data_IF_814302794984
#
_entry.id   IF_814302794984
#
_cell.length_a   1.000
_cell.length_b   1.000
_cell.length_c   1.000
_cell.angle_alpha   90.00
_cell.angle_beta   90.00
_cell.angle_gamma   90.00
#
_symmetry.space_group_name_H-M   'P 1'
#
loop_
_entity.id
_entity.type
_entity.pdbx_description
1 polymer ?
#
# COMPACT_ATOMS: atom_id res chain seq x y z
N UNK A 1 10.14 -5.86 14.29
CA UNK A 1 9.21 -4.48 14.29
C UNK A 1 8.33 -3.70 13.99
N UNK A 2 7.77 -2.73 13.78
CA UNK A 2 6.40 -2.66 13.86
C UNK A 2 6.74 -1.57 13.11
N UNK A 3 5.79 -1.11 11.64
CA UNK A 3 6.20 0.06 10.36
C UNK A 3 4.67 0.59 10.34
N UNK A 4 4.08 1.10 9.88
CA UNK A 4 3.38 1.60 9.42
C UNK A 4 2.72 2.24 7.78
N UNK A 5 2.60 1.71 7.34
CA UNK A 5 3.21 2.48 5.66
C UNK A 5 1.75 2.65 5.03
N UNK A 6 2.40 4.19 4.08
CA UNK A 6 0.86 5.13 3.58
C UNK A 6 1.33 4.52 1.97
N UNK A 7 0.55 3.97 1.64
CA UNK A 7 0.27 4.19 -0.34
C UNK A 7 -0.49 5.32 -0.70
N UNK A 8 0.25 6.20 -1.25
CA UNK A 8 -0.69 7.12 -1.78
C UNK A 8 -0.75 7.13 -3.41
N UNK A 9 -2.01 7.38 -3.65
CA UNK A 9 -2.36 7.03 -5.36
C UNK A 9 -3.06 8.82 -5.75
N UNK A 10 -3.92 8.49 -6.77
CA UNK A 10 -4.80 8.86 -7.26
C UNK A 10 -6.26 8.43 -7.16
N UNK A 11 -6.96 9.41 -5.77
CA UNK A 11 -8.43 8.88 -5.93
C UNK A 11 -9.62 9.22 -6.93
N UNK A 12 -10.53 8.90 -7.21
CA UNK A 12 -11.82 9.63 -7.93
C UNK A 12 -13.13 8.58 -7.79
N UNK A 13 -14.09 8.65 -8.57
CA UNK A 13 -15.00 8.31 -8.64
C UNK A 13 -15.12 6.98 -9.22
N UNK A 14 -15.74 6.05 -8.69
CA UNK A 14 -15.51 4.68 -8.77
C UNK A 14 -15.93 3.71 -10.60
N UNK A 15 -16.39 4.79 -11.12
CA UNK A 15 -17.31 4.79 -11.98
C UNK A 15 -15.75 5.35 -13.47
N UNK A 16 -15.21 5.80 -13.03
CA UNK A 16 -14.06 6.56 -14.18
C UNK A 16 -12.28 5.60 -13.15
N UNK A 17 -12.33 4.28 -13.43
CA UNK A 17 -11.20 3.80 -12.76
C UNK A 17 -10.21 4.30 -13.45
N UNK A 18 -10.17 4.70 -14.83
CA UNK A 18 -8.99 4.88 -15.87
C UNK A 18 -8.71 6.76 -15.23
N UNK A 19 -9.42 7.73 -14.74
CA UNK A 19 -8.74 8.66 -14.29
C UNK A 19 -7.62 8.54 -12.65
N UNK A 20 -7.59 7.31 -11.89
CA UNK A 20 -7.22 7.26 -10.99
C UNK A 20 -5.80 6.22 -11.00
N UNK A 21 -5.29 6.44 -9.80
CA UNK A 21 -4.52 5.34 -9.58
C UNK A 21 -4.76 5.08 -8.28
N UNK A 22 -5.43 3.38 -8.21
CA UNK A 22 -6.07 3.73 -6.78
C UNK A 22 -5.04 2.46 -6.22
N UNK A 23 -4.60 3.14 -4.68
CA UNK A 23 -3.91 2.85 -3.70
C UNK A 23 -4.63 1.33 -3.34
N UNK A 24 -5.61 0.64 -3.37
CA UNK A 24 -5.51 -0.67 -2.79
C UNK A 24 -5.36 -1.46 -3.84
N UNK A 25 -5.24 -1.02 -5.46
CA UNK A 25 -5.05 -2.32 -6.64
C UNK A 25 -3.19 -2.28 -6.09
N UNK A 26 -2.52 -1.38 -5.59
CA UNK A 26 -1.09 -1.42 -5.72
C UNK A 26 -0.80 -2.23 -3.85
N UNK A 27 -1.88 -2.24 -3.30
CA UNK A 27 -1.73 -2.37 -2.21
C UNK A 27 -2.10 -4.15 -2.17
N UNK A 28 -2.88 -4.68 -3.12
CA UNK A 28 -2.84 -6.18 -3.09
C UNK A 28 -1.91 -6.73 -3.66
N UNK A 29 -0.74 -5.58 -4.83
CA UNK A 29 -0.06 -6.36 -5.13
C UNK A 29 1.57 -6.69 -3.94
N UNK A 30 0.97 -5.34 -3.29
CA UNK A 30 2.26 -5.62 -1.94
C UNK A 30 1.92 -6.62 -1.48
N UNK A 31 0.60 -6.84 -0.66
CA UNK A 31 0.47 -7.59 0.05
C UNK A 31 0.68 -9.26 -0.35
N UNK A 32 0.44 -9.91 -1.96
CA UNK A 32 1.45 -10.70 -2.46
C UNK A 32 2.49 -11.22 -2.21
N UNK A 33 3.12 -10.12 -2.92
CA UNK A 33 4.65 -9.77 -2.06
C UNK A 33 5.49 -9.82 -0.93
N UNK A 34 4.87 -9.55 0.09
CA UNK A 34 5.11 -9.25 1.66
C UNK A 34 4.50 -11.02 2.03
N UNK A 35 4.14 -11.94 1.09
CA UNK A 35 3.78 -13.39 1.51
C UNK A 35 5.44 -13.78 1.38
N UNK A 36 5.90 -13.48 0.85
CA UNK A 36 7.10 -14.29 0.94
C UNK A 36 8.18 -13.65 1.41
N UNK A 37 8.07 -12.60 2.70
CA UNK A 37 8.98 -11.89 3.56
C UNK A 37 8.37 -12.50 4.53
N UNK A 38 9.72 -12.58 5.98
CA UNK A 38 8.94 -12.79 6.90
C UNK A 38 8.31 -10.91 7.92
N UNK A 39 6.78 -11.38 7.55
CA UNK A 39 6.41 -9.77 7.71
C UNK A 39 4.72 -10.82 7.81
N UNK A 40 4.16 -9.95 8.82
CA UNK A 40 2.77 -10.15 8.98
C UNK A 40 1.89 -8.67 8.98
N UNK A 41 0.47 -8.44 8.00
CA UNK A 41 0.26 -7.24 8.08
C UNK A 41 -0.66 -7.47 8.80
N UNK A 42 -1.13 -6.20 9.91
CA UNK A 42 -1.84 -6.44 10.80
C UNK A 42 -3.41 -5.60 11.20
N UNK A 43 -3.25 -4.82 9.57
CA UNK A 43 -4.30 -3.83 9.88
C UNK A 43 -4.04 -3.16 8.43
N UNK A 44 -5.11 -2.86 7.20
CA UNK A 44 -5.57 -2.41 6.52
C UNK A 44 -6.29 -1.53 6.89
N UNK A 45 -6.32 0.21 6.26
CA UNK A 45 -7.27 0.70 6.59
C UNK A 45 -7.27 1.92 5.02
N UNK A 46 -8.24 2.19 4.23
CA UNK A 46 -8.30 2.86 2.99
C UNK A 46 -9.84 2.52 2.53
N UNK A 47 -9.90 3.81 2.08
CA UNK A 47 -11.44 4.14 1.49
C UNK A 47 -12.75 4.52 2.26
N UNK A 48 -13.58 5.44 1.63
CA UNK A 48 -14.43 6.01 2.63
C UNK A 48 -16.18 5.87 2.12
N UNK A 49 -16.12 5.13 0.69
CA UNK A 49 -17.38 4.76 0.02
C UNK A 49 -17.41 3.86 -0.73
N UNK A 50 -17.82 2.93 -1.02
CA UNK A 50 -18.49 2.16 -2.20
C UNK A 50 -18.01 2.52 -3.32
N UNK A 51 -18.39 3.80 -4.03
CA UNK A 51 -18.59 4.26 -5.16
C UNK A 51 -17.35 5.29 -5.36
N UNK A 52 -16.19 5.36 -4.40
CA UNK A 52 -15.00 6.24 -4.35
C UNK A 52 -13.95 5.67 -4.30
N UNK A 53 -12.90 5.76 -5.43
CA UNK A 53 -11.74 4.95 -5.42
C UNK A 53 -10.76 5.96 -4.37
N UNK A 54 -10.00 5.65 -3.21
CA UNK A 54 -9.48 6.70 -2.43
C UNK A 54 -8.22 6.71 -3.12
N UNK A 55 -7.71 8.08 -1.96
CA UNK A 55 -6.42 8.71 -2.48
C UNK A 55 -5.17 8.26 -2.00
N UNK A 56 -5.80 7.43 -0.35
CA UNK A 56 -4.29 6.99 -0.29
C UNK A 56 -5.31 5.54 0.93
N UNK A 57 -3.63 4.75 1.36
CA UNK A 57 -4.28 3.55 2.05
C UNK A 57 -3.79 3.55 3.00
N UNK A 58 -3.31 2.91 4.30
CA UNK A 58 -2.43 2.51 5.51
C UNK A 58 -2.67 1.85 5.60
N UNK A 59 -1.37 0.67 5.71
CA UNK A 59 -1.49 -0.78 6.45
C UNK A 59 -0.35 -0.75 7.30
N UNK A 60 -0.58 -1.38 8.42
CA UNK A 60 0.31 -1.62 9.41
C UNK A 60 1.15 -3.28 9.39
N UNK A 61 2.25 -3.70 9.48
CA UNK A 61 2.89 -4.94 9.27
C UNK A 61 4.11 -4.97 10.31
N UNK A 62 4.31 -6.09 10.77
CA UNK A 62 5.22 -6.27 12.03
C UNK A 62 6.03 -7.42 11.38
N UNK A 63 7.31 -7.16 10.93
CA UNK A 63 8.42 -7.73 10.23
C UNK A 63 9.41 -7.97 10.79
N UNK A 64 10.35 -8.91 10.93
CA UNK A 64 11.43 -9.85 11.32
C UNK A 64 12.54 -9.41 10.22
N UNK A 65 11.97 -8.48 9.35
CA UNK A 65 13.31 -8.24 8.54
C UNK A 65 13.37 -6.72 8.61
N UNK A 66 14.53 -6.08 8.32
CA UNK A 66 14.64 -4.69 8.22
C UNK A 66 13.80 -3.57 7.43
N UNK A 67 13.61 -2.60 7.74
CA UNK A 67 13.07 -1.57 6.83
C UNK A 67 13.57 -1.63 5.01
N UNK A 68 14.91 -1.81 5.25
CA UNK A 68 15.51 -1.49 3.74
C UNK A 68 14.60 -2.97 3.33
N UNK A 69 14.46 -3.94 3.51
CA UNK A 69 13.54 -5.18 2.81
C UNK A 69 12.31 -4.59 2.06
N UNK A 70 11.48 -4.20 3.44
CA UNK A 70 10.38 -3.44 2.44
C UNK A 70 10.22 -2.62 1.89
N UNK A 71 11.10 -1.72 1.84
CA UNK A 71 11.38 -0.43 0.87
C UNK A 71 11.96 -0.92 -0.53
N UNK A 72 12.69 -2.14 -0.19
CA UNK A 72 13.02 -2.47 -1.68
C UNK A 72 11.19 -3.66 -1.79
N UNK A 73 10.53 -3.97 -1.34
CA UNK A 73 9.75 -4.39 -2.16
C UNK A 73 8.73 -3.68 -2.98
N UNK A 74 8.14 -2.47 -1.99
CA UNK A 74 7.50 -1.15 -2.32
C UNK A 74 7.66 -0.85 -3.22
N UNK A 75 9.28 -0.22 -3.94
CA UNK A 75 9.21 1.22 -4.87
C UNK A 75 9.00 0.18 -5.76
N UNK A 76 9.73 -1.38 -6.67
CA UNK A 76 9.28 -1.55 -7.74
C UNK A 76 7.87 -1.88 -7.91
N UNK A 77 6.63 -2.43 -7.34
CA UNK A 77 5.66 -2.23 -7.29
C UNK A 77 4.74 -0.88 -7.07
N UNK A 78 5.14 0.00 -6.22
CA UNK A 78 4.02 1.28 -6.06
C UNK A 78 4.63 2.21 -7.89
N UNK A 79 5.86 2.17 -8.08
CA UNK A 79 6.14 2.57 -9.38
C UNK A 79 5.39 2.01 -10.54
N UNK A 80 4.88 0.65 -10.63
CA UNK A 80 4.31 0.07 -11.50
C UNK A 80 3.06 0.76 -11.30
N UNK A 81 2.57 0.59 -10.21
CA UNK A 81 1.04 1.36 -10.17
C UNK A 81 0.62 2.82 -10.33
N UNK A 82 2.01 3.87 -10.32
CA UNK A 82 2.07 5.37 -10.57
C UNK A 82 1.36 5.60 -9.10
N UNK A 83 2.12 5.16 -7.81
CA UNK A 83 1.68 5.32 -6.41
C UNK A 83 2.87 5.66 -5.45
N UNK A 84 3.16 6.66 -4.50
CA UNK A 84 4.17 6.55 -3.86
C UNK A 84 4.07 5.83 -2.58
N UNK A 85 4.67 5.91 -1.77
CA UNK A 85 4.81 5.27 -0.14
C UNK A 85 5.59 5.96 0.48
N UNK A 86 5.13 6.11 1.73
CA UNK A 86 5.67 6.82 3.05
C UNK A 86 6.06 5.58 4.26
N UNK A 87 6.87 5.10 4.52
CA UNK A 87 6.85 4.53 5.65
C UNK A 87 7.90 5.03 7.04
N UNK A 88 6.77 4.12 8.41
CA UNK A 88 6.97 4.86 9.51
C UNK A 88 7.36 3.78 10.50
N UNK A 89 8.62 3.87 11.43
CA UNK A 89 8.45 2.63 12.32
C UNK A 89 8.23 3.85 13.85
N UNK A 90 7.24 3.62 14.01
CA UNK A 90 6.47 4.07 15.63
C UNK A 90 7.14 3.66 16.90
#
# INVERSE_FOLDING_TARGET
>A
MHYSITIRGRGGHGSRPDRAHNPIDCFAAVFSKFQSLNCHITRVDGGTAANVIPGELIFCVESGDGEQELVRCLTPICKLYHCSFEIECP
#
